data_IF_273529583349
#
_entry.id   IF_273529583349
#
_cell.length_a   1.000
_cell.length_b   1.000
_cell.length_c   1.000
_cell.angle_alpha   90.00
_cell.angle_beta   90.00
_cell.angle_gamma   90.00
#
_symmetry.space_group_name_H-M   'P 1'
#
loop_
_entity.id
_entity.type
_entity.pdbx_description
1 polymer ?
#
# COMPACT_ATOMS: atom_id res chain seq x y z
N UNK A 1 4.57 8.28 10.55
CA UNK A 1 3.39 7.19 10.30
C UNK A 1 2.62 7.40 11.31
N UNK A 2 1.14 7.71 10.71
CA UNK A 2 -0.29 7.30 11.97
C UNK A 2 0.24 6.43 12.57
N UNK A 3 -1.06 6.08 13.51
CA UNK A 3 -1.56 4.93 14.47
C UNK A 3 -2.92 5.57 14.63
N UNK A 4 -3.62 4.54 13.96
CA UNK A 4 -4.94 4.50 13.92
C UNK A 4 -5.58 3.38 14.92
N UNK A 5 -6.22 3.02 16.14
CA UNK A 5 -7.11 2.41 16.81
C UNK A 5 -8.13 1.52 15.81
N UNK A 6 -7.62 -0.23 16.04
CA UNK A 6 -7.86 -0.87 15.31
C UNK A 6 -10.15 -1.39 15.01
N UNK A 7 -10.38 -0.59 16.45
CA UNK A 7 -11.39 -0.02 16.48
C UNK A 7 -12.17 1.24 15.71
N UNK A 8 -11.74 1.96 14.97
CA UNK A 8 -11.80 3.20 14.32
C UNK A 8 -12.77 2.81 13.28
N UNK A 9 -13.76 3.68 12.72
CA UNK A 9 -14.58 3.23 11.71
C UNK A 9 -14.44 4.02 10.58
N UNK A 10 -13.96 3.31 9.66
CA UNK A 10 -13.41 4.16 7.91
C UNK A 10 -14.10 3.97 6.77
N UNK A 11 -14.33 4.30 6.18
CA UNK A 11 -15.67 4.07 4.68
C UNK A 11 -14.49 3.07 3.86
N UNK A 12 -13.25 3.12 3.78
CA UNK A 12 -12.49 2.31 3.25
C UNK A 12 -11.13 1.48 4.18
N UNK A 13 -10.94 0.05 3.57
CA UNK A 13 -9.23 0.49 4.29
C UNK A 13 -8.45 -0.27 3.14
N UNK A 14 -7.52 0.34 2.77
CA UNK A 14 -6.90 -0.02 1.44
C UNK A 14 -5.42 -1.18 1.63
N UNK A 15 -5.28 -2.15 1.69
CA UNK A 15 -4.28 -3.07 1.73
C UNK A 15 -2.77 -3.12 0.76
N UNK A 16 -2.10 -1.87 0.86
CA UNK A 16 -0.64 -2.08 0.09
C UNK A 16 -0.94 -0.71 -0.76
N UNK A 17 0.21 0.16 -0.51
CA UNK A 17 0.23 1.20 -0.94
C UNK A 17 1.48 1.52 -2.37
N UNK A 18 1.52 0.01 -3.27
CA UNK A 18 2.05 -0.04 -4.37
C UNK A 18 1.17 0.73 -5.70
N UNK A 19 1.34 0.49 -6.95
CA UNK A 19 1.15 1.31 -7.81
C UNK A 19 -0.54 0.29 -8.07
N UNK A 20 -1.66 -0.09 -7.16
CA UNK A 20 -2.77 -0.49 -7.25
C UNK A 20 -3.47 0.62 -6.29
N UNK A 21 -3.39 0.43 -5.22
CA UNK A 21 -3.74 0.74 -4.38
C UNK A 21 -3.73 2.40 -3.39
N UNK A 22 -2.40 3.10 -3.64
CA UNK A 22 -2.20 4.32 -4.06
C UNK A 22 -2.99 5.36 -4.68
N UNK A 23 -3.42 4.81 -6.32
CA UNK A 23 -4.57 5.93 -7.04
C UNK A 23 -5.70 5.67 -6.55
N UNK A 24 -5.60 4.82 -5.68
CA UNK A 24 -7.27 4.74 -5.27
C UNK A 24 -7.19 5.19 -3.84
N UNK A 25 -6.67 5.32 -3.21
CA UNK A 25 -6.67 5.72 -1.86
C UNK A 25 -6.44 7.72 -2.66
N UNK A 26 -6.24 8.14 -3.08
CA UNK A 26 -6.39 9.40 -3.61
C UNK A 26 -7.16 9.49 -4.06
N UNK A 27 -7.97 8.68 -4.61
CA UNK A 27 -8.93 9.06 -5.57
C UNK A 27 -10.36 9.13 -4.32
N UNK A 28 -10.44 8.34 -3.22
CA UNK A 28 -11.85 8.04 -2.19
C UNK A 28 -11.22 9.29 -1.36
N UNK A 29 -9.86 9.34 -1.02
CA UNK A 29 -9.49 10.58 -0.09
C UNK A 29 -9.87 11.76 -0.30
N UNK A 30 -9.92 12.32 -2.27
CA UNK A 30 -10.50 13.16 -2.98
C UNK A 30 -11.66 13.42 -3.09
N UNK A 31 -12.73 12.31 -2.45
CA UNK A 31 -14.15 12.56 -2.47
C UNK A 31 -14.48 12.52 -1.24
N UNK A 32 -14.16 12.71 0.11
CA UNK A 32 -14.22 13.44 1.50
C UNK A 32 -14.20 11.62 1.91
N UNK A 33 -14.18 11.11 1.66
CA UNK A 33 -14.46 9.80 2.37
C UNK A 33 -12.98 9.43 3.66
N UNK A 34 -13.17 8.60 4.59
CA UNK A 34 -12.45 8.54 5.52
C UNK A 34 -11.61 7.49 5.46
N UNK A 35 -10.57 7.41 4.53
CA UNK A 35 -9.71 5.93 4.40
C UNK A 35 -8.44 5.79 4.76
N UNK A 36 -8.12 4.77 5.60
CA UNK A 36 -6.66 4.31 6.28
C UNK A 36 -6.16 3.18 4.90
N UNK A 37 -4.91 3.57 5.10
CA UNK A 37 -4.24 2.65 4.24
C UNK A 37 -2.88 1.89 5.24
N UNK A 38 -2.47 0.05 5.05
CA UNK A 38 -2.17 -0.63 5.63
C UNK A 38 -0.72 -0.83 4.75
N UNK A 39 0.67 -0.35 4.91
CA UNK A 39 1.40 -0.57 3.74
C UNK A 39 2.73 -1.67 4.97
N UNK A 40 2.74 -2.89 4.16
CA UNK A 40 4.42 -3.78 4.77
C UNK A 40 5.45 -3.12 4.78
N UNK A 41 5.92 -2.43 3.60
CA UNK A 41 7.07 -1.54 3.76
C UNK A 41 7.11 -0.69 4.36
N UNK A 42 8.40 -0.02 4.45
CA UNK A 42 8.89 1.24 5.15
C UNK A 42 8.69 2.66 4.43
N UNK A 43 8.41 3.91 5.47
CA UNK A 43 7.64 4.85 4.80
C UNK A 43 9.25 5.76 3.81
N UNK A 44 9.58 5.52 2.92
CA UNK A 44 10.39 6.39 2.31
C UNK A 44 9.85 7.82 1.95
N UNK A 45 11.05 8.56 1.96
CA UNK A 45 10.89 10.53 1.94
C UNK A 45 11.40 10.28 0.44
N UNK A 46 10.02 11.06 -0.96
CA UNK A 46 11.18 10.96 -1.96
C UNK A 46 11.86 11.84 -2.45
N UNK A 47 12.32 12.61 -1.45
CA UNK A 47 13.64 13.88 -1.58
C UNK A 47 14.92 12.88 -1.56
N UNK A 48 14.84 12.21 -0.14
CA UNK A 48 16.04 11.86 0.22
C UNK A 48 16.24 10.26 -0.37
N UNK A 49 15.35 9.24 -0.18
CA UNK A 49 15.29 7.70 -0.38
C UNK A 49 15.51 7.45 -1.57
N UNK A 50 15.24 8.07 -2.83
CA UNK A 50 15.04 7.89 -4.01
C UNK A 50 16.28 8.14 -5.35
N UNK A 51 17.07 7.66 -5.12
CA UNK A 51 18.23 7.94 -6.57
C UNK A 51 17.37 7.97 -7.74
N UNK A 52 18.17 8.61 -8.65
CA UNK A 52 17.98 8.41 -10.13
C UNK A 52 18.30 7.38 -10.63
N UNK A 53 18.42 6.21 -10.18
CA UNK A 53 19.09 4.63 -10.54
C UNK A 53 17.77 3.41 -10.40
N UNK A 54 18.08 2.61 -11.73
CA UNK A 54 17.13 1.34 -11.24
C UNK A 54 17.48 0.53 -11.09
N UNK A 55 18.70 0.16 -10.12
CA UNK A 55 19.29 -0.57 -8.84
C UNK A 55 18.54 -0.56 -7.66
N UNK A 56 18.70 1.13 -7.50
CA UNK A 56 17.97 1.37 -6.21
C UNK A 56 16.67 1.28 -6.34
N UNK A 57 15.64 1.24 -6.82
CA UNK A 57 14.50 0.37 -6.91
C UNK A 57 14.31 -1.02 -6.17
N UNK A 58 15.29 -1.76 -6.37
CA UNK A 58 14.99 -3.25 -6.38
C UNK A 58 14.01 -3.07 -4.45
N UNK A 59 14.71 -1.94 -3.74
CA UNK A 59 14.45 -2.12 -2.21
C UNK A 59 12.22 -1.82 -2.66
N UNK A 60 12.10 -1.58 -3.27
CA UNK A 60 10.20 -1.04 -3.64
C UNK A 60 9.33 -2.34 -4.38
N UNK A 61 9.93 -3.15 -4.76
CA UNK A 61 9.78 -4.45 -5.87
C UNK A 61 9.28 -5.50 -4.10
N UNK A 62 8.07 -5.26 -4.40
CA UNK A 62 7.61 -6.52 -3.49
C UNK A 62 7.74 -8.02 -4.08
N UNK A 63 8.91 -8.32 -3.48
CA UNK A 63 9.63 -9.88 -3.75
C UNK A 63 9.35 -11.05 -2.40
N UNK A 64 8.58 -10.58 -1.66
CA UNK A 64 8.24 -11.19 -0.63
C UNK A 64 6.85 -12.51 -0.98
N UNK A 65 6.77 -13.88 -0.80
CA UNK A 65 5.73 -14.86 -0.83
C UNK A 65 4.82 -14.08 -0.83
N UNK A 66 3.79 -14.81 -1.97
CA UNK A 66 2.26 -14.04 -3.16
C UNK A 66 1.38 -15.09 -2.29
N UNK A 67 0.94 -15.20 -1.14
CA UNK A 67 -0.16 -15.89 -0.85
C UNK A 67 -1.37 -15.53 -1.03
N UNK A 68 -2.50 -16.94 -2.13
CA UNK A 68 -3.80 -16.69 -2.19
C UNK A 68 -4.71 -17.72 -1.55
N UNK A 69 -5.29 -17.57 -0.78
CA UNK A 69 -6.01 -18.25 0.34
C UNK A 69 -7.58 -18.41 -0.02
N UNK A 70 -7.74 -19.40 1.04
CA UNK A 70 -9.36 -19.30 1.27
C UNK A 70 -10.44 -19.98 0.54
N UNK A 71 -11.84 -20.28 0.19
CA UNK A 71 -12.27 -20.91 -0.63
C UNK A 71 -11.98 -20.53 -1.99
N UNK A 72 -11.97 -19.59 -2.48
CA UNK A 72 -11.35 -19.16 -3.92
C UNK A 72 -10.31 -18.66 -4.53
N UNK A 73 -9.08 -19.11 -4.03
CA UNK A 73 -7.90 -18.35 -4.27
C UNK A 73 -7.50 -18.04 -5.48
N UNK A 74 -7.19 -16.93 -5.94
CA UNK A 74 -6.55 -16.58 -7.20
C UNK A 74 -5.64 -16.82 -7.49
N UNK A 75 -5.03 -17.50 -8.34
CA UNK A 75 -3.57 -17.53 -9.01
C UNK A 75 -2.74 -15.94 -9.49
N UNK A 76 -1.42 -16.14 -8.72
CA UNK A 76 -0.74 -15.12 -9.07
C UNK A 76 0.10 -15.05 -10.42
N UNK A 77 0.34 -14.51 -11.54
CA UNK A 77 0.78 -15.06 -12.72
C UNK A 77 2.30 -14.80 -11.78
#
# INVERSE_FOLDING_TARGET
>A
MQKYSDTDIVDAVIIGTGAGGSPILARLSKAGLHCVAVEAGPFFNPSADFATDEKEQEKIFWQFERLSAGKNPLAFG
#
